data_IF_356115143398
#
_entry.id   IF_356115143398
#
_cell.length_a   1.000
_cell.length_b   1.000
_cell.length_c   1.000
_cell.angle_alpha   90.00
_cell.angle_beta   90.00
_cell.angle_gamma   90.00
#
_symmetry.space_group_name_H-M   'P 1'
#
loop_
_entity.id
_entity.type
_entity.pdbx_description
1 polymer ?
#
# COMPACT_ATOMS: atom_id res chain seq x y z
N UNK A 1 -52.15 -40.14 3.13
CA UNK A 1 -51.51 -39.10 4.11
C UNK A 1 -50.10 -39.56 4.32
N UNK A 2 -49.40 -40.77 4.62
CA UNK A 2 -48.08 -40.88 4.93
C UNK A 2 -47.34 -41.23 3.22
N UNK A 3 -47.87 -40.91 1.96
CA UNK A 3 -47.63 -40.95 0.99
C UNK A 3 -46.92 -39.32 -0.11
N UNK A 4 -47.69 -38.54 0.87
CA UNK A 4 -47.64 -37.13 -0.04
C UNK A 4 -46.58 -36.42 0.28
N UNK A 5 -45.69 -37.14 1.74
CA UNK A 5 -44.58 -36.32 2.33
C UNK A 5 -43.24 -36.55 1.85
N UNK A 6 -43.42 -37.77 0.80
CA UNK A 6 -42.36 -37.65 0.08
C UNK A 6 -41.49 -37.13 -1.50
N UNK A 7 -42.60 -35.69 -1.35
CA UNK A 7 -42.05 -34.97 -2.53
C UNK A 7 -41.21 -33.90 -1.17
N UNK A 8 -41.50 -33.99 -0.25
CA UNK A 8 -40.10 -33.36 0.81
C UNK A 8 -38.93 -34.04 1.13
N UNK A 9 -39.06 -35.34 0.34
CA UNK A 9 -37.62 -35.98 0.88
C UNK A 9 -36.62 -35.50 -0.22
N UNK A 10 -35.66 -34.73 -0.27
CA UNK A 10 -34.77 -33.92 -1.02
C UNK A 10 -35.03 -32.74 -1.15
N UNK A 11 -35.76 -32.12 -0.40
CA UNK A 11 -35.76 -30.68 -0.09
C UNK A 11 -34.22 -30.27 -0.02
N UNK A 12 -33.40 -29.60 -0.83
CA UNK A 12 -31.85 -28.76 -0.06
C UNK A 12 -31.84 -27.96 0.79
N UNK A 13 -31.65 -27.92 2.05
CA UNK A 13 -31.99 -26.58 3.24
C UNK A 13 -30.72 -25.58 2.22
N UNK A 14 -31.44 -24.45 1.83
CA UNK A 14 -30.30 -23.45 0.87
C UNK A 14 -30.30 -22.69 2.20
N UNK A 15 -28.72 -22.97 2.71
CA UNK A 15 -27.98 -21.91 4.21
C UNK A 15 -27.62 -20.33 3.81
N UNK A 16 -27.71 -20.68 2.67
CA UNK A 16 -27.15 -18.89 2.10
C UNK A 16 -27.75 -18.36 2.01
N UNK A 17 -26.97 -16.79 3.28
CA UNK A 17 -27.74 -15.58 3.87
C UNK A 17 -28.72 -15.82 4.89
N UNK A 18 -28.48 -16.84 5.58
CA UNK A 18 -29.60 -16.84 7.13
C UNK A 18 -28.55 -16.54 7.91
N UNK A 19 -29.15 -15.95 8.77
CA UNK A 19 -28.71 -14.62 9.72
C UNK A 19 -27.41 -15.09 10.76
N UNK A 20 -27.62 -16.98 10.95
CA UNK A 20 -26.63 -17.38 11.69
C UNK A 20 -25.59 -17.89 10.98
N UNK A 21 -25.37 -17.59 9.70
CA UNK A 21 -24.68 -18.26 8.68
C UNK A 21 -23.62 -17.38 8.64
N UNK A 22 -23.90 -16.17 8.41
CA UNK A 22 -24.03 -14.26 8.46
C UNK A 22 -23.06 -14.02 9.89
N UNK A 23 -23.50 -14.36 10.96
CA UNK A 23 -23.39 -13.90 12.06
C UNK A 23 -21.96 -14.78 12.27
N UNK A 24 -21.60 -16.16 11.95
CA UNK A 24 -20.64 -17.44 11.90
C UNK A 24 -19.68 -16.69 11.33
N UNK A 25 -19.69 -16.33 9.84
CA UNK A 25 -18.47 -15.71 8.98
C UNK A 25 -18.26 -14.36 9.50
N UNK A 26 -18.76 -13.60 9.82
CA UNK A 26 -18.01 -12.18 10.36
C UNK A 26 -17.66 -12.22 12.02
N UNK A 27 -18.34 -13.24 12.69
CA UNK A 27 -17.39 -13.49 13.97
C UNK A 27 -15.50 -14.36 13.40
N UNK A 28 -16.24 -15.21 12.73
CA UNK A 28 -14.63 -15.85 12.03
C UNK A 28 -13.88 -15.13 11.70
N UNK A 29 -14.45 -13.93 10.53
CA UNK A 29 -13.79 -12.70 10.58
C UNK A 29 -12.80 -11.86 11.34
N UNK A 30 -13.84 -11.59 12.11
CA UNK A 30 -13.08 -11.15 13.03
C UNK A 30 -11.92 -11.62 14.53
N UNK A 31 -11.94 -12.88 14.16
CA UNK A 31 -11.07 -13.72 14.83
C UNK A 31 -9.74 -14.30 13.76
N UNK A 32 -9.74 -13.98 12.36
CA UNK A 32 -9.07 -14.15 11.55
C UNK A 32 -7.58 -12.84 11.68
N UNK A 33 -6.64 -13.94 12.79
CA UNK A 33 -5.22 -13.07 12.91
C UNK A 33 -4.51 -13.07 11.44
N UNK A 34 -5.19 -13.74 10.29
CA UNK A 34 -4.60 -13.76 9.15
C UNK A 34 -5.10 -12.09 8.48
N UNK A 35 -6.43 -12.00 8.70
CA UNK A 35 -7.01 -10.67 8.25
C UNK A 35 -6.45 -9.64 9.27
N UNK A 36 -6.51 -9.51 10.64
CA UNK A 36 -5.99 -8.69 11.05
C UNK A 36 -4.71 -8.25 11.06
N UNK A 37 -3.39 -9.47 10.55
CA UNK A 37 -2.14 -8.87 10.89
C UNK A 37 -2.03 -8.68 9.17
N UNK A 38 -1.99 -7.12 8.93
CA UNK A 38 -1.91 -6.59 7.06
C UNK A 38 -0.10 -7.35 7.31
N UNK A 39 0.40 -8.19 6.25
CA UNK A 39 1.89 -9.15 6.09
C UNK A 39 2.52 -7.12 5.47
N UNK A 40 3.64 -6.84 6.38
CA UNK A 40 4.18 -5.54 6.20
C UNK A 40 4.65 -5.58 4.69
N UNK A 41 4.85 -6.47 4.03
CA UNK A 41 5.39 -6.89 2.25
C UNK A 41 4.50 -6.55 1.56
N UNK A 42 3.02 -6.27 2.26
CA UNK A 42 2.01 -6.18 1.43
C UNK A 42 1.66 -4.59 1.26
N UNK A 43 2.60 -3.60 2.07
CA UNK A 43 2.10 -2.17 1.57
C UNK A 43 3.22 -1.83 0.62
N UNK A 44 2.73 -1.47 -0.35
CA UNK A 44 3.62 -0.34 -1.66
C UNK A 44 4.21 0.38 -0.62
N UNK A 45 5.74 0.44 -0.88
CA UNK A 45 6.25 1.68 -0.44
C UNK A 45 6.13 2.64 -1.70
N UNK A 46 5.36 4.14 -0.98
CA UNK A 46 5.15 5.02 -1.83
C UNK A 46 6.12 6.26 -0.77
N UNK A 47 7.16 6.58 -1.36
CA UNK A 47 7.89 7.63 -1.29
C UNK A 47 7.68 8.66 -2.02
N UNK A 48 7.60 9.80 -0.85
CA UNK A 48 6.80 10.88 -2.04
C UNK A 48 8.61 11.52 -2.77
N UNK A 49 8.40 11.79 -3.61
CA UNK A 49 9.23 12.81 -4.13
C UNK A 49 9.69 13.83 -3.39
N UNK A 50 8.88 14.39 -2.87
CA UNK A 50 8.68 15.47 -2.36
C UNK A 50 9.19 15.57 -0.76
N UNK A 51 9.52 14.66 -0.51
CA UNK A 51 9.80 14.71 1.29
C UNK A 51 11.12 15.16 1.55
N UNK A 52 10.80 16.05 2.61
CA UNK A 52 12.27 17.27 3.30
C UNK A 52 13.50 16.44 3.11
N UNK A 53 13.39 14.82 3.34
CA UNK A 53 15.01 14.32 3.55
C UNK A 53 15.17 13.96 2.04
N UNK A 54 14.38 13.53 0.80
CA UNK A 54 14.83 13.48 -0.22
C UNK A 54 15.35 14.90 -1.22
N UNK A 55 14.54 15.53 -1.08
CA UNK A 55 14.69 17.50 -1.59
C UNK A 55 16.04 17.69 -0.51
N UNK A 56 16.32 17.09 0.87
CA UNK A 56 17.89 17.56 1.37
C UNK A 56 18.70 16.62 0.42
N UNK A 57 18.89 15.59 0.62
CA UNK A 57 19.90 14.67 -0.03
C UNK A 57 19.87 14.93 -1.74
N UNK A 58 19.31 15.19 -2.62
CA UNK A 58 18.99 15.77 -3.64
C UNK A 58 19.88 17.14 -3.79
N UNK A 59 19.42 17.82 -3.11
CA UNK A 59 20.73 19.17 -2.58
C UNK A 59 21.81 19.36 -2.26
N UNK A 60 22.35 18.41 -1.20
CA UNK A 60 23.46 18.18 -1.04
C UNK A 60 24.10 17.57 -1.44
N UNK A 61 23.53 16.65 -2.60
CA UNK A 61 24.21 15.57 -3.82
C UNK A 61 24.69 16.72 -4.77
N UNK A 62 24.26 17.78 -4.99
CA UNK A 62 24.52 18.93 -6.19
C UNK A 62 25.16 19.73 -5.68
N UNK A 63 25.48 19.95 -3.99
CA UNK A 63 26.87 20.69 -3.80
C UNK A 63 28.40 19.44 -3.38
N UNK A 64 27.57 18.55 -3.36
CA UNK A 64 29.21 17.98 -2.96
C UNK A 64 30.00 17.71 -4.96
N UNK A 65 28.98 17.73 -5.89
CA UNK A 65 29.58 17.40 -7.02
C UNK A 65 30.52 17.96 -7.51
N UNK A 66 31.96 17.55 -7.71
CA UNK A 66 32.98 18.34 -7.99
C UNK A 66 32.68 18.85 -9.80
N UNK A 67 32.50 18.28 -10.20
CA UNK A 67 32.14 18.86 -11.71
C UNK A 67 31.65 20.17 -11.95
N UNK A 68 29.91 19.99 -11.07
CA UNK A 68 29.33 21.55 -11.25
C UNK A 68 30.32 22.55 -9.96
N UNK A 69 30.94 21.94 -8.99
CA UNK A 69 31.73 22.77 -8.41
C UNK A 69 32.88 23.42 -9.18
N UNK A 70 33.48 22.78 -9.96
CA UNK A 70 34.83 23.24 -10.49
C UNK A 70 33.89 24.46 -12.07
N UNK A 71 32.84 23.75 -12.49
CA UNK A 71 32.64 24.56 -13.25
C UNK A 71 31.84 25.86 -13.00
N UNK A 72 31.68 26.17 -12.04
CA UNK A 72 30.84 27.30 -11.23
C UNK A 72 31.72 28.09 -10.72
N UNK A 73 33.49 27.56 -10.09
CA UNK A 73 34.13 28.55 -10.00
C UNK A 73 35.09 29.18 -11.24
N UNK A 74 34.82 28.25 -12.85
CA UNK A 74 35.18 28.87 -13.48
C UNK A 74 34.28 29.94 -14.06
N UNK A 75 33.14 29.77 -14.25
CA UNK A 75 32.31 30.80 -14.39
C UNK A 75 31.87 32.17 -13.06
N UNK A 76 32.00 31.76 -12.39
CA UNK A 76 32.55 32.85 -11.20
C UNK A 76 33.34 33.49 -11.34
N UNK A 77 34.74 33.02 -12.15
CA UNK A 77 36.24 33.48 -12.28
C UNK A 77 35.82 34.71 -13.70
N UNK A 78 34.75 33.84 -14.90
CA UNK A 78 34.88 34.87 -16.12
C UNK A 78 33.77 36.08 -15.47
N UNK A 79 32.73 36.64 -14.59
CA UNK A 79 32.27 37.15 -14.08
C UNK A 79 32.55 37.85 -13.70
N UNK A 80 33.91 37.81 -12.98
CA UNK A 80 34.38 38.99 -12.18
C UNK A 80 35.43 39.55 -13.08
N UNK A 81 36.26 38.94 -14.53
CA UNK A 81 37.09 39.81 -15.15
C UNK A 81 36.60 40.35 -16.06
N UNK A 82 35.23 40.52 -16.74
CA UNK A 82 34.45 41.34 -17.37
C UNK A 82 34.59 42.76 -17.25
N UNK A 83 35.60 43.36 -16.74
CA UNK A 83 35.96 44.99 -16.51
C UNK A 83 37.15 45.23 -17.60
#
# INVERSE_FOLDING_TARGET
YRSDLNYLRGAAWIATGSLQIEGSKRATDLISEQKYRQQPYKFKHTVVADSPDIVHAKFSNQITNERLYKEKGINDQHNYTIT
#
